data_IF_596213795621
#
_entry.id   IF_596213795621
#
_cell.length_a   1.000
_cell.length_b   1.000
_cell.length_c   1.000
_cell.angle_alpha   90.00
_cell.angle_beta   90.00
_cell.angle_gamma   90.00
#
_symmetry.space_group_name_H-M   'P 1'
#
loop_
_entity.id
_entity.type
_entity.pdbx_description
1 polymer ?
#
# COMPACT_ATOMS: atom_id res chain seq x y z
N UNK A 1 -4.21 -45.20 -70.40
CA UNK A 1 -3.54 -43.75 -70.60
C UNK A 1 -4.03 -42.47 -69.13
N UNK A 2 -3.42 -42.39 -68.34
CA UNK A 2 -3.90 -40.91 -66.89
C UNK A 2 -4.31 -41.58 -65.99
N UNK A 3 -3.86 -41.73 -64.97
CA UNK A 3 -3.59 -41.66 -63.29
C UNK A 3 -5.10 -40.09 -63.27
N UNK A 4 -5.46 -40.95 -62.27
CA UNK A 4 -5.78 -39.21 -61.14
C UNK A 4 -5.97 -39.91 -59.68
N UNK A 5 -4.46 -39.59 -59.02
CA UNK A 5 -4.13 -39.79 -57.74
C UNK A 5 -5.16 -39.15 -56.64
N UNK A 6 -5.38 -39.57 -55.99
CA UNK A 6 -5.87 -39.52 -54.82
C UNK A 6 -4.75 -38.67 -53.97
N UNK A 7 -4.97 -37.61 -53.31
CA UNK A 7 -4.03 -36.82 -52.23
C UNK A 7 -5.15 -36.32 -51.40
N UNK A 8 -5.06 -37.10 -50.52
CA UNK A 8 -5.32 -36.68 -48.79
C UNK A 8 -4.53 -35.76 -48.40
N UNK A 9 -4.77 -34.20 -48.54
CA UNK A 9 -4.18 -33.45 -48.01
C UNK A 9 -4.71 -33.23 -46.07
N UNK A 10 -4.24 -34.22 -45.10
CA UNK A 10 -4.73 -33.80 -43.68
C UNK A 10 -4.51 -32.69 -43.40
N UNK A 11 -5.74 -32.15 -42.65
CA UNK A 11 -6.00 -31.48 -41.70
C UNK A 11 -5.72 -31.87 -40.15
N UNK A 12 -4.18 -31.29 -40.44
CA UNK A 12 -3.72 -31.59 -38.67
C UNK A 12 -4.51 -30.21 -37.88
N UNK A 13 -5.36 -30.17 -37.71
CA UNK A 13 -6.34 -29.34 -36.60
C UNK A 13 -5.07 -29.10 -35.51
N UNK A 14 -4.11 -28.30 -35.38
CA UNK A 14 -3.54 -28.32 -34.20
C UNK A 14 -4.01 -27.34 -33.19
N UNK A 15 -4.71 -28.09 -32.01
CA UNK A 15 -5.84 -27.66 -31.19
C UNK A 15 -4.80 -27.15 -30.00
N UNK A 16 -4.70 -25.82 -29.99
CA UNK A 16 -3.51 -25.14 -28.67
C UNK A 16 -4.08 -25.16 -27.65
N UNK A 17 -4.57 -25.89 -27.04
CA UNK A 17 -4.50 -25.98 -25.46
C UNK A 17 -4.23 -24.71 -24.66
N UNK A 18 -5.00 -23.60 -24.75
CA UNK A 18 -4.65 -22.40 -23.82
C UNK A 18 -5.15 -22.76 -22.82
N UNK A 19 -3.58 -23.26 -21.66
CA UNK A 19 -3.77 -23.51 -20.34
C UNK A 19 -4.27 -21.65 -19.81
N UNK A 20 -5.39 -21.34 -19.00
CA UNK A 20 -5.63 -20.42 -18.87
C UNK A 20 -5.24 -20.53 -16.85
N UNK A 21 -3.51 -20.10 -17.08
CA UNK A 21 -3.27 -20.02 -15.48
C UNK A 21 -4.01 -19.10 -14.98
N UNK A 22 -5.10 -18.98 -13.88
CA UNK A 22 -5.51 -18.14 -13.20
C UNK A 22 -4.08 -17.95 -12.43
N UNK A 23 -3.89 -16.54 -12.71
CA UNK A 23 -2.84 -15.88 -11.32
C UNK A 23 -3.55 -15.87 -9.78
N UNK A 24 -3.67 -16.22 -9.30
CA UNK A 24 -3.94 -16.06 -7.52
C UNK A 24 -3.97 -14.85 -7.47
N UNK A 25 -4.36 -13.79 -7.18
CA UNK A 25 -4.27 -12.51 -6.99
C UNK A 25 -3.34 -12.68 -5.53
N UNK A 26 -1.93 -11.93 -6.38
CA UNK A 26 -1.10 -11.94 -4.78
C UNK A 26 -1.47 -11.66 -3.92
N UNK A 27 -1.52 -13.03 -2.90
CA UNK A 27 -2.07 -11.99 -1.87
C UNK A 27 -0.89 -10.79 -0.78
N UNK A 28 -1.65 -9.80 -1.07
CA UNK A 28 -1.12 -8.44 -1.30
C UNK A 28 -0.73 -8.44 0.48
N UNK A 29 0.64 -8.03 0.43
CA UNK A 29 1.36 -8.36 2.19
C UNK A 29 0.71 -6.98 3.10
N UNK A 30 0.01 -7.89 3.66
CA UNK A 30 -0.54 -6.94 4.87
C UNK A 30 -0.04 -6.62 6.06
N UNK A 31 -0.23 -5.57 6.83
CA UNK A 31 0.75 -4.88 7.57
C UNK A 31 0.03 -4.64 8.42
N UNK A 32 0.58 -4.31 9.67
CA UNK A 32 -0.25 -3.59 11.29
C UNK A 32 0.14 -2.51 11.23
N UNK A 33 -0.73 -1.75 11.62
CA UNK A 33 -0.71 0.00 11.78
C UNK A 33 0.13 -0.21 13.35
N UNK A 34 1.52 0.31 13.47
CA UNK A 34 1.92 0.36 14.40
C UNK A 34 1.37 1.93 15.71
N UNK A 35 1.36 1.84 16.96
CA UNK A 35 1.16 2.73 17.76
C UNK A 35 2.34 3.91 17.35
N UNK A 36 2.07 5.59 16.97
CA UNK A 36 2.90 6.07 17.00
C UNK A 36 2.43 7.51 17.35
N UNK A 37 1.56 7.83 18.34
CA UNK A 37 0.82 8.83 18.74
C UNK A 37 1.47 9.31 20.03
N UNK A 38 1.86 10.60 20.37
CA UNK A 38 2.58 10.99 21.21
C UNK A 38 4.37 10.90 20.28
N UNK A 39 4.34 10.50 19.18
CA UNK A 39 6.03 10.35 18.52
C UNK A 39 6.22 11.65 17.90
N UNK A 40 7.68 12.21 17.76
CA UNK A 40 7.97 12.94 17.09
C UNK A 40 7.79 12.26 15.55
N UNK A 41 7.34 13.28 14.27
CA UNK A 41 7.01 12.65 13.12
C UNK A 41 7.78 11.82 12.28
N UNK A 42 9.05 12.43 12.62
CA UNK A 42 10.18 11.61 11.99
C UNK A 42 10.42 10.21 12.75
N UNK A 43 10.02 10.09 14.00
CA UNK A 43 10.16 8.56 14.55
C UNK A 43 8.78 7.68 14.18
N UNK A 44 7.68 8.32 13.94
CA UNK A 44 6.53 8.24 13.55
C UNK A 44 6.75 7.58 11.97
N UNK A 45 7.19 8.18 11.06
CA UNK A 45 7.41 7.83 10.06
C UNK A 45 8.37 6.48 9.51
N UNK A 46 9.21 6.57 10.30
CA UNK A 46 10.05 5.47 10.77
C UNK A 46 9.55 4.49 10.84
N UNK A 47 8.91 4.46 11.99
CA UNK A 47 7.91 3.16 12.65
C UNK A 47 6.90 2.59 11.34
N UNK A 48 6.15 3.75 10.82
CA UNK A 48 5.55 3.07 9.38
C UNK A 48 5.85 2.32 8.42
N UNK A 49 7.23 3.18 7.66
CA UNK A 49 8.06 2.41 7.03
C UNK A 49 8.60 1.05 7.20
N UNK A 50 8.80 0.83 8.45
CA UNK A 50 9.46 -0.29 8.78
C UNK A 50 8.01 -1.58 9.26
N UNK A 51 7.10 -0.50 9.86
CA UNK A 51 5.99 -1.80 9.60
C UNK A 51 5.46 -2.22 8.17
N UNK A 52 5.39 -1.31 6.98
CA UNK A 52 5.37 -1.61 5.92
C UNK A 52 6.54 -2.03 4.84
N UNK A 53 7.25 -2.91 5.60
CA UNK A 53 8.78 -3.13 4.78
C UNK A 53 9.21 -1.97 3.49
N UNK A 54 8.57 -0.97 4.11
CA UNK A 54 9.04 0.43 3.07
C UNK A 54 8.38 0.85 2.17
N UNK A 55 6.86 -0.15 1.92
CA UNK A 55 5.67 0.06 0.78
C UNK A 55 5.07 1.50 0.86
N UNK A 56 5.09 1.83 2.24
CA UNK A 56 4.30 3.31 2.27
C UNK A 56 5.11 4.04 2.81
N UNK A 57 4.85 5.46 2.35
CA UNK A 57 5.14 6.67 3.69
C UNK A 57 3.76 7.81 4.23
N UNK A 58 3.64 7.61 5.12
CA UNK A 58 2.14 7.93 6.37
C UNK A 58 1.78 9.22 5.28
N UNK A 59 0.63 9.79 5.16
CA UNK A 59 -0.10 10.84 4.67
C UNK A 59 -0.22 11.82 5.77
N UNK A 60 0.17 13.01 5.93
CA UNK A 60 -0.06 13.67 7.05
C UNK A 60 -0.74 14.62 7.10
N UNK A 61 -1.49 15.11 8.45
CA UNK A 61 -2.43 16.55 8.15
C UNK A 61 -2.60 17.33 9.70
N UNK A 62 -1.97 18.95 9.41
CA UNK A 62 -2.16 19.59 10.90
C UNK A 62 -3.71 19.52 11.25
N UNK A 63 -3.47 19.39 13.01
CA UNK A 63 -4.70 18.99 13.79
C UNK A 63 -5.40 20.13 13.75
N UNK A 64 -4.55 21.44 13.63
CA UNK A 64 -5.70 22.86 13.98
C UNK A 64 -4.90 23.67 12.77
N UNK A 65 -5.20 25.02 12.42
CA UNK A 65 -4.74 25.60 11.02
C UNK A 65 -5.31 25.29 10.12
N UNK A 66 -4.43 26.41 8.84
CA UNK A 66 -4.02 25.59 7.41
C UNK A 66 -3.55 24.40 7.66
N UNK A 67 -3.44 23.89 6.24
CA UNK A 67 -2.65 22.77 5.90
C UNK A 67 -1.30 23.19 5.87
N UNK A 68 -0.10 22.50 6.26
CA UNK A 68 1.06 23.12 6.44
C UNK A 68 1.63 21.63 5.81
N UNK A 69 2.59 22.08 4.93
CA UNK A 69 3.56 20.61 4.62
C UNK A 69 4.79 20.34 5.30
N UNK A 70 4.76 19.35 5.59
CA UNK A 70 5.84 18.81 7.17
C UNK A 70 7.25 18.68 6.69
N UNK A 71 7.93 20.28 6.43
CA UNK A 71 9.25 19.77 6.16
C UNK A 71 10.06 18.82 6.94
N UNK A 72 10.44 20.08 8.15
CA UNK A 72 10.96 19.66 9.17
C UNK A 72 10.36 19.14 10.07
N UNK A 73 10.35 17.33 10.27
CA UNK A 73 9.70 16.35 10.83
C UNK A 73 10.17 16.35 12.06
N UNK A 74 11.10 16.42 12.47
CA UNK A 74 11.47 16.93 13.92
C UNK A 74 10.79 18.11 14.78
N UNK A 75 10.20 18.56 13.81
CA UNK A 75 9.13 19.85 14.40
C UNK A 75 7.85 19.33 15.03
N UNK A 76 7.14 18.29 14.84
CA UNK A 76 6.69 17.63 14.91
C UNK A 76 5.79 16.88 15.77
N UNK A 77 4.98 16.34 16.10
CA UNK A 77 4.15 15.70 17.44
C UNK A 77 3.02 15.14 16.57
N UNK A 78 3.17 13.83 16.39
CA UNK A 78 1.88 12.91 16.14
C UNK A 78 0.66 13.15 17.02
N UNK A 79 -0.48 13.28 16.81
CA UNK A 79 -1.58 14.00 17.87
C UNK A 79 -2.05 12.83 17.77
N UNK A 80 -2.72 11.97 16.49
CA UNK A 80 -3.70 10.99 16.16
C UNK A 80 -3.02 10.33 15.02
N UNK A 81 -3.74 8.93 14.56
CA UNK A 81 -3.54 7.96 13.52
C UNK A 81 -4.57 7.41 13.21
N UNK A 82 -4.35 7.39 11.86
CA UNK A 82 -5.68 6.78 11.04
C UNK A 82 -5.31 5.88 10.08
N UNK A 83 -5.64 4.01 10.02
CA UNK A 83 -5.91 3.87 11.04
C UNK A 83 -5.26 3.78 12.40
N UNK A 84 -6.11 3.31 13.93
CA UNK A 84 -6.25 3.11 14.71
C UNK A 84 -4.74 2.05 14.86
N UNK A 85 -4.00 2.46 15.91
CA UNK A 85 -2.71 0.73 16.18
C UNK A 85 -3.53 -0.48 16.15
N UNK A 86 -2.61 -1.20 15.63
CA UNK A 86 -3.08 -2.80 15.98
C UNK A 86 -4.03 -3.09 14.76
N UNK A 87 -4.78 -1.92 14.03
CA UNK A 87 -5.31 -2.22 12.50
C UNK A 87 -4.57 -3.09 11.78
N UNK A 88 -5.33 -3.74 10.57
CA UNK A 88 -4.43 -4.16 9.17
C UNK A 88 -4.69 -3.33 8.47
N UNK A 89 -3.76 -3.18 7.75
CA UNK A 89 -3.43 -2.07 6.53
C UNK A 89 -2.92 -3.00 5.28
N UNK A 90 -4.02 -2.94 4.14
CA UNK A 90 -3.95 -3.60 2.84
C UNK A 90 -3.31 -2.70 2.60
N UNK A 91 -1.88 -3.45 2.23
CA UNK A 91 -0.34 -2.98 1.39
C UNK A 91 -0.42 -1.24 1.18
N UNK A 92 -0.64 -1.31 -0.33
CA UNK A 92 0.20 0.16 -0.71
C UNK A 92 -0.82 1.44 0.02
N UNK A 93 -1.83 1.47 0.83
CA UNK A 93 -2.60 2.14 1.16
C UNK A 93 -2.45 2.91 2.73
N UNK A 94 -1.81 4.30 2.25
CA UNK A 94 -0.71 4.97 3.61
C UNK A 94 -2.10 5.41 4.55
N UNK A 95 -1.27 5.26 5.77
CA UNK A 95 -2.09 5.41 6.99
C UNK A 95 -2.03 7.10 7.02
N UNK A 96 -2.80 7.93 7.46
CA UNK A 96 -2.82 9.64 7.58
C UNK A 96 -2.38 9.43 9.37
N UNK A 97 -1.36 10.51 9.65
CA UNK A 97 -0.87 11.27 10.89
C UNK A 97 -1.44 12.56 10.93
N UNK A 98 -2.33 13.07 12.04
CA UNK A 98 -2.27 14.47 12.45
C UNK A 98 -1.65 14.45 13.15
N UNK A 99 -0.94 15.71 12.89
CA UNK A 99 -0.11 16.54 13.39
C UNK A 99 -0.06 17.77 14.43
N UNK A 100 0.05 17.93 15.62
CA UNK A 100 0.93 19.80 15.66
C UNK A 100 1.97 20.02 15.93
N UNK A 101 2.61 21.33 16.37
CA UNK A 101 3.64 21.39 17.38
C UNK A 101 3.78 20.34 18.46
N UNK A 102 4.67 20.63 18.83
CA UNK A 102 5.02 19.46 20.21
C UNK A 102 4.25 20.49 21.51
N UNK A 103 3.75 19.67 21.93
CA UNK A 103 2.84 20.20 23.36
C UNK A 103 1.41 20.68 22.84
N UNK A 104 0.65 20.94 21.51
CA UNK A 104 0.06 21.87 21.03
C UNK A 104 -0.90 20.70 20.41
N UNK A 105 -0.68 19.05 20.83
CA UNK A 105 -1.76 18.25 20.66
C UNK A 105 -3.07 19.01 21.38
N UNK A 106 -4.30 18.91 20.44
CA UNK A 106 -5.51 18.49 21.25
C UNK A 106 -5.88 17.80 22.40
N UNK A 107 -5.98 18.48 23.72
CA UNK A 107 -5.90 17.45 24.49
C UNK A 107 -7.10 16.96 24.63
N UNK A 108 -7.62 15.91 24.18
CA UNK A 108 -8.96 15.05 23.94
C UNK A 108 -10.03 15.50 24.58
N UNK A 109 -11.02 16.11 23.58
CA UNK A 109 -12.34 16.33 24.10
C UNK A 109 -13.19 14.88 23.88
#
# INVERSE_FOLDING_TARGET
MKNQAVRVLGTTSLFAAAAIVAAAPAAADQWVMPDVTGQVLQDARNAVLAASEGVVEPATTTAEGPPFEQENLTNWEVCAQAPSAGTIIPDDTPPTLIVARPGECPSGE
#
